data_IF_171566933587
#
_entry.id   IF_171566933587
#
_cell.length_a   1.000
_cell.length_b   1.000
_cell.length_c   1.000
_cell.angle_alpha   90.00
_cell.angle_beta   90.00
_cell.angle_gamma   90.00
#
_symmetry.space_group_name_H-M   'P 1'
#
loop_
_entity.id
_entity.type
_entity.pdbx_description
1 polymer ?
#
# COMPACT_ATOMS: atom_id res chain seq x y z
N UNK A 1 -10.05 24.96 23.88
CA UNK A 1 -9.32 25.04 22.61
C UNK A 1 -8.15 24.34 22.40
N UNK A 2 -8.38 23.20 21.82
CA UNK A 2 -7.12 22.12 22.33
C UNK A 2 -5.69 22.08 20.90
N UNK A 3 -6.10 23.11 20.09
CA UNK A 3 -5.17 23.21 18.79
C UNK A 3 -5.37 24.32 17.64
N UNK A 4 -4.04 25.09 17.76
CA UNK A 4 -4.50 26.11 16.69
C UNK A 4 -4.10 26.03 15.23
N UNK A 5 -4.76 26.73 14.57
CA UNK A 5 -4.45 26.58 13.08
C UNK A 5 -3.54 27.37 12.52
N UNK A 6 -3.08 26.49 11.16
CA UNK A 6 -2.06 26.74 10.39
C UNK A 6 -2.30 27.68 9.65
N UNK A 7 -1.12 28.94 9.78
CA UNK A 7 -1.79 29.77 8.82
C UNK A 7 -0.19 30.19 8.04
N UNK A 8 0.22 31.13 6.95
CA UNK A 8 0.56 31.83 6.57
C UNK A 8 0.58 32.77 5.89
N UNK A 9 2.01 34.12 5.67
CA UNK A 9 1.56 35.42 5.30
C UNK A 9 1.55 35.62 3.90
N UNK A 10 0.58 36.15 3.90
CA UNK A 10 0.79 36.65 1.80
C UNK A 10 1.30 37.90 1.90
N UNK A 11 2.01 37.88 0.66
CA UNK A 11 3.18 38.99 0.29
C UNK A 11 2.28 40.49 0.15
N UNK A 12 0.97 40.39 0.70
CA UNK A 12 0.73 41.49 1.33
C UNK A 12 0.24 41.36 3.02
N UNK A 13 1.02 42.59 2.96
CA UNK A 13 1.78 42.57 4.76
C UNK A 13 0.37 42.10 6.13
N UNK A 14 -0.86 42.04 5.72
CA UNK A 14 -1.84 41.89 6.58
C UNK A 14 -2.98 40.81 6.17
N UNK A 15 -2.75 39.98 5.11
CA UNK A 15 -3.32 38.75 5.17
C UNK A 15 -2.97 37.35 5.32
N UNK A 16 -3.71 36.68 5.68
CA UNK A 16 -2.90 35.02 5.84
C UNK A 16 -3.75 34.27 5.20
N UNK A 17 -2.74 32.87 4.57
CA UNK A 17 -3.49 31.72 3.72
C UNK A 17 -3.80 30.19 4.86
N UNK A 18 -5.10 29.95 4.86
CA UNK A 18 -5.31 28.88 5.95
C UNK A 18 -4.62 27.58 5.02
N UNK A 19 -3.19 26.92 5.71
CA UNK A 19 -2.35 26.06 5.37
C UNK A 19 -3.45 24.71 5.67
N UNK A 20 -3.71 24.67 7.33
CA UNK A 20 -4.55 23.68 7.78
C UNK A 20 -5.61 24.05 8.88
N UNK A 21 -6.48 23.21 9.21
CA UNK A 21 -7.60 23.67 10.01
C UNK A 21 -8.93 24.15 9.66
N UNK A 22 -8.90 24.04 8.14
CA UNK A 22 -10.27 25.14 7.94
C UNK A 22 -11.52 24.68 8.53
N UNK A 23 -12.08 23.32 8.90
CA UNK A 23 -13.00 22.91 10.00
C UNK A 23 -13.45 23.57 11.30
N UNK A 24 -11.82 24.24 11.60
CA UNK A 24 -12.01 24.45 12.93
C UNK A 24 -12.23 26.42 12.68
N UNK A 25 -11.68 26.95 11.61
CA UNK A 25 -11.96 27.99 11.28
C UNK A 25 -13.20 28.37 11.40
N UNK A 26 -14.04 27.82 10.48
CA UNK A 26 -15.31 28.02 10.07
C UNK A 26 -16.31 27.73 11.09
N UNK A 27 -15.81 26.47 11.85
CA UNK A 27 -16.79 26.53 13.31
C UNK A 27 -16.20 27.57 14.05
N UNK A 28 -14.95 28.30 14.34
CA UNK A 28 -15.22 29.30 15.26
C UNK A 28 -15.69 30.30 14.60
N UNK A 29 -15.98 30.88 13.56
CA UNK A 29 -16.60 31.54 12.61
C UNK A 29 -18.48 31.62 12.95
N UNK A 30 -18.64 30.35 12.84
CA UNK A 30 -20.36 29.98 13.09
C UNK A 30 -20.58 30.60 14.74
N UNK A 31 -18.92 29.95 16.06
CA UNK A 31 -19.06 30.25 16.71
C UNK A 31 -19.01 31.67 17.43
N UNK A 32 -19.19 32.98 16.05
CA UNK A 32 -18.84 34.18 16.74
C UNK A 32 -17.25 34.75 17.27
N UNK A 33 -16.58 34.02 17.08
CA UNK A 33 -15.31 33.98 17.37
C UNK A 33 -14.88 34.81 16.81
N UNK A 34 -14.40 36.70 16.90
CA UNK A 34 -13.65 37.06 16.36
C UNK A 34 -12.34 37.32 16.60
N UNK A 35 -11.19 36.40 17.39
CA UNK A 35 -10.16 36.09 17.41
C UNK A 35 -10.03 34.71 17.54
N UNK A 36 -8.77 33.90 17.37
CA UNK A 36 -8.25 32.63 16.90
C UNK A 36 -6.88 32.25 16.97
N UNK A 37 -6.59 31.53 18.12
CA UNK A 37 -5.45 31.15 18.27
C UNK A 37 -4.48 30.86 17.01
N UNK A 38 -3.30 31.24 16.35
CA UNK A 38 -2.99 30.52 15.25
C UNK A 38 -1.26 30.56 14.91
N UNK A 39 -1.14 29.94 14.45
CA UNK A 39 0.76 29.67 14.11
C UNK A 39 1.01 30.18 12.92
N UNK A 40 1.36 31.14 12.63
CA UNK A 40 2.38 31.95 11.85
C UNK A 40 3.43 31.03 11.29
N UNK A 41 3.27 30.61 10.45
CA UNK A 41 4.87 29.62 9.73
C UNK A 41 5.31 30.39 8.59
N UNK A 42 6.48 30.68 8.51
CA UNK A 42 6.92 31.33 7.00
C UNK A 42 7.30 30.05 6.43
N UNK A 43 6.75 29.33 5.65
CA UNK A 43 6.58 28.13 4.92
C UNK A 43 6.15 28.40 3.67
N UNK A 44 6.85 27.66 2.48
CA UNK A 44 6.94 27.80 0.98
C UNK A 44 5.49 26.74 0.82
N UNK A 45 4.85 27.45 -0.64
CA UNK A 45 3.87 26.18 -0.90
C UNK A 45 4.11 25.45 -1.04
N UNK A 46 5.33 24.37 -1.02
CA UNK A 46 5.80 23.25 -1.02
C UNK A 46 5.28 22.33 0.33
N UNK A 47 6.46 22.87 1.33
CA UNK A 47 6.24 23.03 2.36
C UNK A 47 4.65 23.07 3.61
N UNK A 48 4.29 23.73 3.08
CA UNK A 48 2.27 24.34 3.92
C UNK A 48 1.79 23.01 3.05
N UNK A 49 1.81 22.46 1.73
CA UNK A 49 1.35 21.29 1.28
C UNK A 49 1.53 20.08 1.90
N UNK A 50 2.93 19.90 2.13
CA UNK A 50 3.87 18.67 2.83
C UNK A 50 3.02 18.50 4.26
N UNK A 51 2.95 19.50 4.77
CA UNK A 51 2.38 19.49 6.62
C UNK A 51 0.66 18.79 6.28
N UNK A 52 -0.12 19.82 5.01
CA UNK A 52 -1.26 19.27 5.38
C UNK A 52 -1.37 17.62 4.48
N UNK A 53 -0.47 17.73 3.74
CA UNK A 53 -0.46 15.76 3.57
C UNK A 53 -0.31 15.10 4.23
N UNK A 54 0.65 15.24 5.26
CA UNK A 54 1.19 14.51 6.40
C UNK A 54 0.11 14.31 7.77
N UNK A 55 -0.45 15.46 8.01
CA UNK A 55 -2.12 15.22 8.80
C UNK A 55 -3.02 14.95 8.38
N UNK A 56 -2.57 14.80 6.65
CA UNK A 56 -4.05 13.57 6.53
C UNK A 56 -3.77 12.37 6.08
N UNK A 57 -2.47 12.00 6.36
CA UNK A 57 -2.30 10.55 6.55
C UNK A 57 -1.98 10.24 7.91
N UNK A 58 -1.80 10.97 8.77
CA UNK A 58 -1.95 10.48 10.69
C UNK A 58 -3.20 10.30 11.07
N UNK A 59 -4.12 10.68 9.96
CA UNK A 59 -5.30 10.04 10.35
C UNK A 59 -5.73 8.76 10.58
N UNK A 60 -5.76 8.20 11.23
CA UNK A 60 -6.34 6.59 12.08
C UNK A 60 -7.58 5.67 10.58
N UNK A 61 -8.43 6.74 10.47
CA UNK A 61 -9.25 6.20 9.82
C UNK A 61 -9.17 6.20 7.93
N UNK A 62 -7.68 6.15 7.41
CA UNK A 62 -7.38 5.92 5.77
C UNK A 62 -7.65 4.59 5.34
N UNK A 63 -7.73 4.28 4.34
CA UNK A 63 -8.00 3.02 3.59
C UNK A 63 -6.12 2.92 3.45
N UNK A 64 -5.81 1.51 3.13
CA UNK A 64 -4.22 1.51 2.94
C UNK A 64 -4.51 1.86 1.52
N UNK A 65 -5.54 1.87 0.67
CA UNK A 65 -4.69 2.60 -0.89
C UNK A 65 -4.57 3.66 -0.77
N UNK A 66 -5.55 4.67 -0.17
CA UNK A 66 -5.35 6.09 0.25
C UNK A 66 -4.43 6.64 0.90
N UNK A 67 -4.01 6.02 1.95
CA UNK A 67 -2.68 6.19 2.43
C UNK A 67 -1.56 5.68 1.42
N UNK A 68 -1.34 4.96 0.47
CA UNK A 68 -0.49 4.55 0.00
C UNK A 68 -0.63 5.89 -1.48
N UNK A 69 -1.82 6.48 -2.10
CA UNK A 69 -1.70 7.43 -2.78
C UNK A 69 -1.13 8.88 -2.22
N UNK A 70 -1.89 8.88 -0.84
CA UNK A 70 -0.89 10.49 -0.17
C UNK A 70 0.22 10.10 0.18
N UNK A 71 1.24 8.72 0.08
CA UNK A 71 2.88 8.86 0.11
C UNK A 71 3.34 8.91 -1.39
N UNK A 72 2.63 8.51 -1.93
CA UNK A 72 2.85 8.75 -3.58
C UNK A 72 3.02 10.05 -4.31
N UNK A 73 2.16 10.99 -3.73
CA UNK A 73 2.16 12.63 -3.83
C UNK A 73 3.37 12.75 -3.00
N UNK A 74 3.72 12.67 -1.97
CA UNK A 74 4.50 13.55 -1.13
C UNK A 74 5.51 13.44 -1.86
N UNK A 75 6.27 12.16 -2.44
CA UNK A 75 7.13 11.14 -3.44
C UNK A 75 7.33 12.41 -4.25
N UNK A 76 6.27 12.47 -5.30
CA UNK A 76 6.32 12.95 -6.80
C UNK A 76 6.26 14.26 -6.51
N UNK A 77 5.23 15.37 -5.72
CA UNK A 77 5.11 16.56 -5.50
C UNK A 77 5.95 17.01 -4.89
N UNK A 78 6.68 16.81 -4.19
CA UNK A 78 7.96 17.29 -3.40
C UNK A 78 9.21 16.33 -3.26
N UNK A 79 9.57 15.76 -4.51
CA UNK A 79 10.33 14.86 -4.63
C UNK A 79 11.49 14.19 -3.65
N UNK A 80 10.49 13.87 -2.49
CA UNK A 80 11.25 13.34 -1.42
C UNK A 80 11.60 11.81 -1.77
N UNK A 81 12.78 11.59 -1.15
CA UNK A 81 13.11 10.00 -1.03
C UNK A 81 12.06 8.87 -0.14
N UNK A 82 12.04 7.80 -0.41
CA UNK A 82 11.53 6.93 0.46
C UNK A 82 11.73 6.97 2.11
N UNK A 83 13.16 7.56 2.13
CA UNK A 83 13.35 7.55 3.99
C UNK A 83 13.05 8.82 4.32
N UNK A 84 12.76 9.64 3.95
CA UNK A 84 12.32 11.19 4.20
C UNK A 84 10.93 11.26 4.12
N UNK A 85 10.07 10.36 3.26
CA UNK A 85 8.65 9.95 4.04
C UNK A 85 8.50 9.45 4.82
N UNK A 86 9.33 8.00 5.23
CA UNK A 86 9.24 7.21 6.16
C UNK A 86 9.21 7.80 7.52
N UNK A 87 10.53 8.82 7.99
CA UNK A 87 11.01 9.73 8.61
C UNK A 87 9.48 10.87 8.89
N UNK A 88 9.21 10.94 7.95
CA UNK A 88 7.81 12.21 8.14
C UNK A 88 6.32 11.77 8.48
N UNK A 89 6.49 10.53 8.72
CA UNK A 89 5.10 9.93 8.36
C UNK A 89 5.16 9.00 9.63
N UNK A 90 6.79 9.03 10.65
CA UNK A 90 6.69 8.38 11.59
C UNK A 90 6.84 6.39 11.32
N UNK A 91 6.72 6.02 10.50
CA UNK A 91 7.20 4.37 9.35
C UNK A 91 8.71 4.16 9.60
N UNK A 92 8.44 3.19 9.40
CA UNK A 92 9.60 2.47 8.46
C UNK A 92 9.70 2.61 7.27
N UNK A 93 10.88 2.83 6.53
CA UNK A 93 11.00 2.75 5.27
C UNK A 93 10.79 1.19 4.86
N UNK A 94 10.60 0.22 4.86
CA UNK A 94 9.69 -0.87 4.44
C UNK A 94 8.48 -0.95 4.52
N UNK A 95 7.88 -0.47 5.49
CA UNK A 95 6.22 -0.17 5.52
C UNK A 95 5.98 0.91 4.27
N UNK A 96 6.30 1.80 4.32
CA UNK A 96 5.94 2.79 3.20
C UNK A 96 6.29 2.28 1.90
N UNK A 97 7.40 1.78 1.68
CA UNK A 97 7.44 0.67 0.43
C UNK A 97 6.41 -0.23 0.03
N UNK A 98 6.03 -1.06 1.30
CA UNK A 98 5.34 -1.98 1.10
C UNK A 98 3.64 -1.61 0.49
N UNK A 99 3.43 -0.45 1.42
CA UNK A 99 2.07 0.98 1.14
C UNK A 99 1.88 1.22 -0.62
N UNK A 100 3.00 1.56 -0.94
CA UNK A 100 3.47 2.33 -2.48
C UNK A 100 2.78 1.18 -3.49
N UNK A 101 3.49 0.13 -3.03
CA UNK A 101 3.49 -1.03 -4.16
C UNK A 101 1.94 -1.78 -4.13
N UNK A 102 1.04 -1.33 -3.62
CA UNK A 102 -0.07 -1.91 -3.42
C UNK A 102 -1.30 -0.93 -4.23
N UNK A 103 -0.41 0.18 -5.02
CA UNK A 103 -0.94 0.98 -6.30
C UNK A 103 -0.51 -0.04 -7.75
N UNK A 104 0.29 -0.27 -7.27
CA UNK A 104 1.01 -1.94 -8.43
C UNK A 104 0.38 -3.14 -8.52
N UNK A 105 -1.27 -2.67 -7.68
CA UNK A 105 -2.09 -3.99 -8.11
C UNK A 105 -3.26 -3.37 -8.85
N UNK A 106 -3.37 -5.30 -9.63
CA UNK A 106 -4.74 -5.22 -10.42
C UNK A 106 -5.74 -3.99 -9.98
N UNK A 107 -6.71 -3.38 -10.59
CA UNK A 107 -8.00 -2.50 -10.26
C UNK A 107 -8.57 -3.65 -9.37
N UNK A 108 -9.21 -4.97 -9.94
CA UNK A 108 -9.75 -5.62 -9.49
C UNK A 108 -9.75 -5.84 -7.73
N UNK A 109 -8.19 -6.18 -7.89
CA UNK A 109 -7.78 -6.41 -6.37
C UNK A 109 -8.09 -5.37 -6.00
N UNK A 110 -7.72 -3.78 -6.06
CA UNK A 110 -7.63 -2.75 -5.16
C UNK A 110 -9.16 -2.52 -4.75
N UNK A 111 -10.16 -3.06 -5.63
CA UNK A 111 -11.53 -2.78 -5.12
C UNK A 111 -12.05 -3.66 -4.38
N UNK A 112 -11.46 -4.94 -4.39
CA UNK A 112 -11.97 -6.10 -3.20
C UNK A 112 -10.77 -5.33 -1.89
N UNK A 113 -10.06 -4.77 -1.92
CA UNK A 113 -9.54 -4.17 -0.85
C UNK A 113 -10.24 -2.97 -0.07
N UNK A 114 -10.65 -2.66 -1.31
CA UNK A 114 -11.30 -0.86 -0.79
C UNK A 114 -12.48 -1.40 -0.15
N UNK A 115 -13.23 -2.36 -0.74
CA UNK A 115 -14.66 -2.60 0.15
C UNK A 115 -14.37 -3.63 1.28
N UNK A 116 -12.74 -4.19 1.81
CA UNK A 116 -12.94 -4.93 2.88
C UNK A 116 -13.05 -6.05 2.88
N UNK A 117 -12.62 -6.68 1.90
CA UNK A 117 -13.20 -8.87 1.19
C UNK A 117 -11.86 -8.86 1.40
N UNK A 118 -10.35 -8.65 1.41
CA UNK A 118 -9.64 -8.47 1.48
C UNK A 118 -8.51 -7.72 2.55
N UNK A 119 -8.01 -8.39 3.09
CA UNK A 119 -6.86 -7.91 3.82
C UNK A 119 -5.58 -7.21 3.37
N UNK A 120 -4.64 -6.31 3.42
CA UNK A 120 -3.50 -6.09 3.87
C UNK A 120 -2.30 -7.03 3.15
N UNK A 121 -2.91 -7.84 3.94
CA UNK A 121 -1.70 -9.06 3.93
C UNK A 121 -1.98 -10.08 3.05
N UNK A 122 -3.29 -9.81 2.68
CA UNK A 122 -3.97 -10.62 1.03
C UNK A 122 -3.30 -9.82 0.00
N UNK A 123 -3.03 -8.75 -0.06
CA UNK A 123 -3.15 -7.98 -1.03
C UNK A 123 -1.49 -7.95 -1.28
N UNK A 124 -0.66 -7.99 -0.68
CA UNK A 124 0.88 -7.90 -0.18
C UNK A 124 1.65 -9.30 -0.91
N UNK A 125 0.66 -10.35 -0.79
CA UNK A 125 0.88 -11.50 -1.44
C UNK A 125 0.82 -11.41 -2.81
N UNK A 126 -0.44 -11.19 -3.23
CA UNK A 126 -1.04 -11.13 -4.82
C UNK A 126 0.62 -10.32 -5.38
N UNK A 127 0.64 -9.29 -5.41
CA UNK A 127 1.82 -8.09 -5.66
C UNK A 127 3.12 -9.05 -6.32
N UNK A 128 3.29 -10.67 -5.81
CA UNK A 128 4.06 -11.56 -6.24
C UNK A 128 3.85 -12.22 -7.64
N UNK A 129 2.80 -12.16 -8.33
CA UNK A 129 1.94 -12.54 -9.25
C UNK A 129 1.61 -11.60 -10.34
N UNK A 130 1.62 -12.30 -11.73
CA UNK A 130 0.86 -11.58 -12.59
C UNK A 130 -0.15 -10.77 -12.93
N UNK A 131 -0.39 -10.03 -13.51
CA UNK A 131 -1.90 -8.82 -13.04
C UNK A 131 -3.22 -9.97 -13.12
N UNK A 132 -3.27 -10.78 -14.60
CA UNK A 132 -4.34 -12.10 -14.67
C UNK A 132 -4.38 -12.91 -13.73
N UNK A 133 -3.60 -13.66 -13.07
CA UNK A 133 -3.09 -14.28 -11.46
C UNK A 133 -3.46 -13.62 -10.62
N UNK A 134 -3.61 -12.28 -9.95
CA UNK A 134 -3.99 -11.60 -8.83
C UNK A 134 -4.85 -11.35 -9.08
N UNK A 135 -6.25 -11.16 -9.86
CA UNK A 135 -7.46 -11.50 -9.99
C UNK A 135 -7.77 -12.59 -10.09
N UNK A 136 -8.03 -13.92 -10.28
CA UNK A 136 -8.61 -14.89 -10.03
C UNK A 136 -7.91 -15.71 -9.18
N UNK A 137 -6.94 -14.92 -8.16
CA UNK A 137 -6.57 -16.02 -7.26
C UNK A 137 -7.26 -15.21 -5.86
N UNK A 138 -6.93 -13.81 -6.41
CA UNK A 138 -8.20 -13.12 -5.21
C UNK A 138 -9.72 -13.49 -4.86
N UNK A 139 -10.06 -13.37 -6.43
CA UNK A 139 -11.52 -14.30 -6.51
C UNK A 139 -11.55 -15.79 -5.66
N UNK A 140 -10.61 -16.42 -5.65
CA UNK A 140 -10.59 -17.71 -4.89
C UNK A 140 -10.55 -17.51 -3.63
N UNK A 141 -9.70 -16.40 -3.59
CA UNK A 141 -9.24 -16.09 -1.76
C UNK A 141 -10.96 -15.63 -1.07
N UNK A 142 -11.24 -14.63 -1.76
CA UNK A 142 -12.94 -14.29 -1.01
C UNK A 142 -13.76 -15.62 -1.29
N UNK A 143 -13.92 -16.24 -2.32
CA UNK A 143 -14.83 -17.41 -1.87
C UNK A 143 -14.23 -18.13 -0.82
N UNK A 144 -13.53 -18.84 -0.69
CA UNK A 144 -12.90 -20.03 0.12
C UNK A 144 -12.49 -18.96 1.53
N UNK A 145 -12.86 -17.78 1.84
CA UNK A 145 -12.24 -17.27 3.26
C UNK A 145 -10.61 -17.73 3.53
N UNK A 146 -9.76 -17.66 2.67
CA UNK A 146 -8.74 -18.12 3.44
C UNK A 146 -7.68 -16.97 3.63
N UNK A 147 -6.94 -17.54 5.14
CA UNK A 147 -6.39 -17.09 5.74
C UNK A 147 -4.92 -16.22 4.77
N UNK A 148 -4.18 -15.31 5.39
CA UNK A 148 -3.29 -14.91 4.76
C UNK A 148 -2.48 -15.89 4.85
N UNK A 149 -1.72 -16.70 5.79
CA UNK A 149 -0.88 -18.01 5.91
C UNK A 149 -1.36 -18.82 4.57
N UNK A 150 -3.14 -19.03 4.64
CA UNK A 150 -3.13 -20.07 3.35
C UNK A 150 -2.95 -19.62 2.22
N UNK A 151 -2.98 -18.11 1.73
CA UNK A 151 -2.85 -17.35 0.76
C UNK A 151 -1.26 -17.37 0.43
N UNK A 152 -0.55 -16.97 0.83
CA UNK A 152 1.30 -17.31 1.16
C UNK A 152 1.39 -18.40 0.48
N UNK A 153 0.98 -19.73 1.04
CA UNK A 153 1.31 -21.34 0.46
C UNK A 153 0.54 -21.30 -1.04
N UNK A 154 -0.90 -20.76 -1.50
CA UNK A 154 -1.33 -20.72 -2.85
C UNK A 154 -0.37 -19.63 -3.32
N UNK A 155 -0.02 -18.81 -2.89
CA UNK A 155 0.80 -18.41 -4.16
C UNK A 155 1.82 -18.95 -4.54
N UNK A 156 2.65 -19.40 -3.67
CA UNK A 156 3.79 -20.03 -3.46
C UNK A 156 3.87 -20.95 -4.69
N UNK A 157 2.65 -22.43 -4.38
CA UNK A 157 2.26 -23.17 -5.21
C UNK A 157 2.34 -22.92 -6.78
N UNK A 158 1.25 -21.61 -6.72
CA UNK A 158 1.43 -20.97 -8.50
C UNK A 158 2.69 -20.63 -8.81
N UNK A 159 3.68 -20.00 -8.04
CA UNK A 159 4.78 -19.58 -8.79
C UNK A 159 5.94 -21.08 -9.07
N UNK A 160 6.01 -21.83 -7.67
CA UNK A 160 6.61 -23.45 -8.02
C UNK A 160 6.13 -24.14 -8.80
N UNK A 161 4.83 -24.58 -9.35
CA UNK A 161 4.29 -24.89 -10.46
C UNK A 161 4.67 -24.62 -11.74
N UNK A 162 4.96 -22.90 -12.20
CA UNK A 162 5.87 -22.26 -13.25
C UNK A 162 7.02 -22.86 -13.33
N UNK A 163 7.42 -23.76 -12.36
CA UNK A 163 9.14 -24.34 -12.77
C UNK A 163 8.88 -25.63 -13.23
N UNK A 164 7.80 -26.28 -12.84
CA UNK A 164 7.67 -28.00 -13.22
C UNK A 164 7.34 -28.08 -14.52
N UNK A 165 6.73 -27.16 -15.45
CA UNK A 165 6.54 -27.24 -16.68
C UNK A 165 7.18 -27.32 -18.12
N UNK A 166 8.66 -28.01 -17.30
CA UNK A 166 9.44 -28.56 -18.55
C UNK A 166 9.11 -30.20 -18.64
N UNK A 167 8.79 -30.32 -19.90
CA UNK A 167 8.26 -32.05 -20.21
C UNK A 167 9.72 -32.82 -19.72
N UNK A 168 9.90 -33.67 -18.41
CA UNK A 168 11.13 -34.58 -18.43
C UNK A 168 10.30 -35.46 -19.39
N UNK A 169 10.83 -35.31 -20.73
CA UNK A 169 10.59 -36.84 -21.62
C UNK A 169 12.38 -36.92 -20.67
N UNK A 170 11.58 -38.89 -20.88
CA UNK A 170 12.90 -39.65 -20.07
C UNK A 170 12.96 -39.80 -18.69
N UNK A 171 11.93 -41.01 -18.15
CA UNK A 171 13.06 -41.81 -17.66
C UNK A 171 11.91 -43.31 -18.13
N UNK A 172 12.77 -43.93 -19.18
CA UNK A 172 12.65 -45.47 -19.57
C UNK A 172 12.39 -46.33 -18.38
N UNK A 173 11.24 -46.79 -18.32
CA UNK A 173 10.70 -48.05 -17.61
C UNK A 173 12.03 -48.74 -16.45
N UNK A 174 11.25 -48.76 -15.56
CA UNK A 174 11.95 -49.13 -14.08
C UNK A 174 11.78 -50.76 -14.00
N UNK A 175 10.98 -51.23 -15.25
CA UNK A 175 10.63 -52.79 -15.27
C UNK A 175 11.67 -53.82 -15.97
N UNK A 176 12.44 -53.37 -16.88
CA UNK A 176 13.24 -53.84 -17.63
C UNK A 176 14.58 -54.23 -17.32
N UNK A 177 14.94 -53.90 -16.05
CA UNK A 177 16.87 -54.43 -15.64
C UNK A 177 16.44 -55.74 -14.45
N UNK A 178 15.43 -55.89 -14.41
CA UNK A 178 14.95 -57.19 -13.41
C UNK A 178 15.16 -58.17 -14.21
N UNK A 179 14.72 -58.26 -15.16
CA UNK A 179 14.42 -59.60 -16.11
C UNK A 179 15.79 -59.98 -17.07
N UNK A 180 16.45 -59.13 -17.08
CA UNK A 180 18.21 -59.61 -17.24
C UNK A 180 18.95 -60.18 -16.17
N UNK A 181 18.79 -60.20 -14.98
CA UNK A 181 20.00 -60.76 -13.92
C UNK A 181 19.29 -62.54 -13.89
N UNK A 182 17.95 -63.13 -14.73
CA UNK A 182 17.19 -64.03 -13.96
C UNK A 182 17.48 -64.95 -15.11
N UNK A 183 18.21 -64.46 -16.32
CA UNK A 183 18.30 -65.38 -17.55
C UNK A 183 19.87 -65.98 -18.37
N UNK A 184 20.61 -65.29 -16.72
CA UNK A 184 21.85 -66.08 -16.75
C UNK A 184 22.84 -66.60 -15.76
N UNK A 185 22.11 -67.57 -14.89
CA UNK A 185 22.30 -68.64 -13.99
C UNK A 185 21.51 -69.92 -14.93
N UNK A 186 21.31 -70.07 -15.75
CA UNK A 186 21.25 -71.13 -16.35
C UNK A 186 21.81 -72.00 -17.71
#
# INVERSE_FOLDING_TARGET
LVQPILVRSLANKDSYEIVAGERRWRAAQIAGLHDIPVIIKDVSDNEAMCLALIENIQREDLNPLEEAGALERLINELEMTHDAVADAVGRSRPAVSNLLRLLELDDGVKKMLETGKLDMGHARTLLSLSPDKQLESATKIVKQGLSVRATENLVKQLLDGNQHSRPKNDVKDSNITKLENDLSER
#
